data_IF_941916318535
#
_entry.id   IF_941916318535
#
_cell.length_a   1.000
_cell.length_b   1.000
_cell.length_c   1.000
_cell.angle_alpha   90.00
_cell.angle_beta   90.00
_cell.angle_gamma   90.00
#
_symmetry.space_group_name_H-M   'P 1'
#
loop_
_entity.id
_entity.type
_entity.pdbx_description
1 polymer ?
#
# COMPACT_ATOMS: atom_id res chain seq x y z
N UNK A 1 -1.04 -50.48 -80.04
CA UNK A 1 0.52 -49.33 -80.31
C UNK A 1 0.07 -48.20 -79.59
N UNK A 2 1.40 -47.70 -79.43
CA UNK A 2 1.88 -46.53 -79.17
C UNK A 2 0.75 -45.10 -78.53
N UNK A 3 1.26 -45.35 -76.75
CA UNK A 3 1.09 -44.17 -76.33
C UNK A 3 2.35 -42.97 -76.74
N UNK A 4 1.82 -41.34 -77.25
CA UNK A 4 2.73 -40.55 -77.19
C UNK A 4 2.24 -39.66 -76.75
N UNK A 5 3.43 -39.02 -76.08
CA UNK A 5 3.74 -37.74 -75.86
C UNK A 5 3.39 -37.02 -74.27
N UNK A 6 3.60 -37.34 -73.67
CA UNK A 6 4.01 -36.20 -72.33
C UNK A 6 4.32 -35.16 -73.25
N UNK A 7 3.64 -34.23 -72.72
CA UNK A 7 3.74 -32.18 -72.79
C UNK A 7 3.54 -31.78 -71.25
N UNK A 8 4.61 -31.30 -71.06
CA UNK A 8 5.02 -30.91 -69.60
C UNK A 8 4.09 -29.16 -69.83
N UNK A 9 3.52 -28.57 -69.52
CA UNK A 9 3.28 -27.33 -68.86
C UNK A 9 2.76 -27.00 -67.67
N UNK A 10 3.25 -26.37 -66.77
CA UNK A 10 4.22 -25.09 -66.08
C UNK A 10 2.96 -24.67 -65.65
N UNK A 11 2.92 -24.66 -64.59
CA UNK A 11 2.05 -23.39 -63.83
C UNK A 11 0.65 -23.39 -62.87
N UNK A 12 1.07 -24.10 -61.73
CA UNK A 12 0.43 -23.35 -60.64
C UNK A 12 1.13 -23.78 -59.34
N UNK A 13 2.34 -23.31 -58.84
CA UNK A 13 2.83 -23.81 -57.64
C UNK A 13 2.23 -22.55 -56.77
N UNK A 14 1.11 -23.02 -55.59
CA UNK A 14 0.13 -22.59 -55.13
C UNK A 14 1.19 -22.52 -53.75
N UNK A 15 2.03 -21.73 -53.55
CA UNK A 15 3.30 -21.54 -52.62
C UNK A 15 2.32 -21.05 -51.05
N UNK A 16 1.42 -21.85 -50.72
CA UNK A 16 1.40 -21.47 -49.65
C UNK A 16 1.92 -20.50 -48.69
N UNK A 17 1.78 -19.30 -49.03
CA UNK A 17 2.75 -18.70 -47.89
C UNK A 17 2.03 -18.46 -46.48
N UNK A 18 2.14 -19.53 -45.72
CA UNK A 18 1.79 -19.42 -44.11
C UNK A 18 2.43 -18.16 -43.96
N UNK A 19 1.36 -17.40 -43.67
CA UNK A 19 1.60 -15.96 -42.76
C UNK A 19 1.85 -16.45 -41.68
N UNK A 20 2.61 -16.62 -40.91
CA UNK A 20 3.07 -16.54 -39.30
C UNK A 20 2.29 -15.03 -38.85
N UNK A 21 0.97 -15.93 -38.37
CA UNK A 21 0.59 -14.30 -37.89
C UNK A 21 1.30 -13.98 -36.46
N UNK A 22 2.40 -12.79 -36.82
CA UNK A 22 2.79 -12.13 -35.90
C UNK A 22 1.69 -11.24 -35.25
N UNK A 23 1.23 -11.72 -34.10
CA UNK A 23 0.40 -11.60 -33.21
C UNK A 23 1.23 -10.04 -32.80
N UNK A 24 0.67 -9.20 -32.71
CA UNK A 24 1.29 -7.67 -31.91
C UNK A 24 1.47 -7.78 -30.78
N UNK A 25 2.37 -8.14 -29.89
CA UNK A 25 2.11 -7.58 -28.33
C UNK A 25 1.52 -6.40 -27.89
N UNK A 26 -0.12 -7.01 -27.55
CA UNK A 26 -1.15 -5.51 -27.54
C UNK A 26 -1.03 -4.90 -26.40
N UNK A 27 -0.05 -5.05 -25.68
CA UNK A 27 -0.01 -5.07 -24.33
C UNK A 27 0.95 -5.74 -23.38
N UNK A 28 1.94 -5.27 -22.42
CA UNK A 28 2.41 -6.37 -21.48
C UNK A 28 2.15 -4.91 -20.21
N UNK A 29 1.68 -5.60 -18.85
CA UNK A 29 2.19 -5.15 -17.60
C UNK A 29 2.63 -5.98 -16.78
N UNK A 30 3.24 -5.18 -15.68
CA UNK A 30 4.03 -6.17 -14.65
C UNK A 30 2.99 -5.81 -12.96
N UNK A 31 3.09 -6.77 -12.60
CA UNK A 31 2.18 -7.24 -11.08
C UNK A 31 3.21 -7.36 -10.46
N UNK A 32 3.25 -6.48 -9.61
CA UNK A 32 4.25 -6.59 -7.79
C UNK A 32 3.20 -6.93 -6.81
N UNK A 33 3.45 -8.23 -6.10
CA UNK A 33 2.90 -8.32 -4.49
C UNK A 33 3.93 -8.20 -4.12
N UNK A 34 3.61 -7.32 -3.00
CA UNK A 34 4.34 -6.93 -1.77
C UNK A 34 4.12 -7.46 -0.80
N UNK A 35 4.59 -7.97 0.75
CA UNK A 35 3.97 -8.05 2.02
C UNK A 35 5.62 -8.90 2.91
N UNK A 36 4.61 -9.21 4.14
CA UNK A 36 5.81 -9.76 4.73
C UNK A 36 4.66 -10.81 5.48
N UNK A 37 5.52 -12.12 5.96
CA UNK A 37 5.12 -13.19 7.22
C UNK A 37 5.60 -12.41 8.37
N UNK A 38 5.03 -12.22 9.52
CA UNK A 38 5.49 -12.05 11.03
C UNK A 38 5.55 -12.79 12.05
N UNK A 39 6.17 -13.32 12.61
CA UNK A 39 5.88 -14.27 13.92
C UNK A 39 5.26 -13.50 14.97
N UNK A 40 4.00 -13.23 14.55
CA UNK A 40 3.00 -12.71 15.19
C UNK A 40 1.52 -13.09 15.70
N UNK A 41 0.90 -12.39 17.00
CA UNK A 41 -0.72 -13.18 16.79
C UNK A 41 -1.80 -12.79 15.84
N UNK A 42 -1.10 -11.48 15.18
CA UNK A 42 -1.84 -10.71 14.83
C UNK A 42 -1.70 -10.23 13.29
N UNK A 43 -1.78 -10.19 12.31
CA UNK A 43 -1.62 -9.49 11.40
C UNK A 43 -1.89 -7.94 10.78
N UNK A 44 -1.11 -6.65 10.52
CA UNK A 44 -1.67 -5.50 10.68
C UNK A 44 -1.99 -5.71 9.22
N UNK A 45 -3.03 -4.95 8.95
CA UNK A 45 -4.01 -3.86 7.98
C UNK A 45 -2.94 -3.61 6.89
N UNK A 46 -2.94 -3.70 5.85
CA UNK A 46 -1.62 -2.61 4.87
C UNK A 46 -1.99 -1.56 5.10
N UNK A 47 -3.37 -0.95 5.10
CA UNK A 47 -3.70 0.44 5.32
C UNK A 47 -3.53 0.78 6.64
N UNK A 48 -2.94 0.00 7.50
CA UNK A 48 -2.75 0.75 8.39
C UNK A 48 -1.05 0.40 9.10
N UNK A 49 0.01 -0.09 8.52
CA UNK A 49 1.35 -0.85 8.06
C UNK A 49 1.97 1.28 8.37
N UNK A 50 1.08 1.59 7.39
CA UNK A 50 1.73 3.12 6.98
C UNK A 50 1.19 4.20 7.12
N UNK A 51 0.43 4.85 8.19
CA UNK A 51 -0.09 5.63 7.93
C UNK A 51 0.14 7.22 8.09
N UNK A 52 -0.06 8.00 6.81
CA UNK A 52 -0.50 9.55 6.53
C UNK A 52 -1.28 9.96 7.70
N UNK A 53 -1.50 10.68 8.38
CA UNK A 53 -2.24 11.17 9.40
C UNK A 53 -2.22 12.83 8.65
N UNK A 54 -3.49 13.62 7.68
CA UNK A 54 -3.44 14.70 7.16
C UNK A 54 -4.12 15.64 8.84
N UNK A 55 -2.70 16.23 9.21
CA UNK A 55 -3.36 17.50 10.29
C UNK A 55 -4.16 18.72 9.93
N UNK A 56 -3.50 18.92 8.49
CA UNK A 56 -4.06 20.34 7.87
C UNK A 56 -3.09 21.16 7.83
N UNK A 57 -3.65 22.46 8.08
CA UNK A 57 -2.62 23.69 8.51
C UNK A 57 -3.28 24.05 9.86
N UNK A 58 -2.73 24.46 10.10
CA UNK A 58 -2.68 24.81 12.17
C UNK A 58 -2.62 26.26 11.99
N UNK A 59 -3.22 27.32 12.52
CA UNK A 59 -3.00 28.69 11.86
C UNK A 59 -1.48 28.82 13.40
N UNK A 60 -0.82 29.65 13.50
CA UNK A 60 0.29 29.88 15.07
C UNK A 60 -0.55 30.71 15.72
N UNK A 61 -1.45 31.35 15.67
CA UNK A 61 -2.22 32.39 16.71
C UNK A 61 -3.01 31.25 17.21
N UNK A 62 -3.69 29.91 16.38
CA UNK A 62 -4.05 29.36 17.48
C UNK A 62 -3.51 28.05 18.41
N UNK A 63 -2.10 28.21 18.39
CA UNK A 63 -0.85 27.59 19.30
C UNK A 63 -0.44 28.18 20.11
N UNK A 64 -0.66 29.59 20.13
CA UNK A 64 -0.27 30.59 21.27
C UNK A 64 -0.76 30.39 22.59
N UNK A 65 -0.51 31.14 23.57
CA UNK A 65 0.01 30.47 24.89
C UNK A 65 -0.79 29.26 25.47
N UNK A 66 -0.19 27.90 24.88
CA UNK A 66 -0.65 26.98 25.08
C UNK A 66 -1.88 26.00 24.14
N UNK A 67 -2.55 27.07 23.29
CA UNK A 67 -3.51 26.74 22.55
C UNK A 67 -3.33 24.95 21.56
N UNK A 68 -4.20 24.32 21.09
CA UNK A 68 -4.26 23.01 20.58
C UNK A 68 -4.73 23.04 19.24
N UNK A 69 -4.31 21.86 18.20
CA UNK A 69 -5.01 22.09 17.38
C UNK A 69 -6.58 20.91 17.51
N UNK A 70 -7.22 21.31 16.48
CA UNK A 70 -8.47 19.83 16.28
C UNK A 70 -7.46 18.39 16.27
N UNK A 71 -8.44 17.67 17.14
CA UNK A 71 -7.98 16.43 16.88
C UNK A 71 -8.07 15.32 15.74
N UNK A 72 -7.18 14.55 15.33
CA UNK A 72 -7.60 13.53 14.04
C UNK A 72 -7.99 12.34 15.14
N UNK A 73 -8.99 11.64 14.70
CA UNK A 73 -8.91 10.37 14.91
C UNK A 73 -8.52 9.48 13.70
N UNK A 74 -7.30 8.53 14.04
CA UNK A 74 -7.06 7.49 13.62
C UNK A 74 -7.10 6.12 14.10
N UNK A 75 -6.64 4.54 13.38
CA UNK A 75 -6.87 3.65 13.70
C UNK A 75 -5.81 2.58 13.14
N UNK A 76 -5.46 1.54 13.98
CA UNK A 76 -4.21 0.68 13.72
C UNK A 76 -5.22 -0.51 13.35
N UNK A 77 -5.68 -0.91 12.34
CA UNK A 77 -6.23 -2.11 11.95
C UNK A 77 -5.97 -3.47 12.56
N UNK A 78 -5.64 -4.49 13.35
CA UNK A 78 -5.36 -5.88 13.47
C UNK A 78 -6.01 -7.29 13.05
N UNK A 79 -5.69 -7.37 11.75
CA UNK A 79 -6.64 -8.49 11.37
C UNK A 79 -6.25 -10.13 11.69
N UNK A 80 -7.00 -11.31 11.49
CA UNK A 80 -6.96 -12.62 11.89
C UNK A 80 -5.71 -12.48 13.44
N UNK A 81 -6.24 -12.02 14.50
CA UNK A 81 -5.44 -12.26 15.36
C UNK A 81 -5.97 -13.62 16.10
N UNK A 82 -4.74 -13.83 16.86
CA UNK A 82 -5.30 -15.68 17.50
C UNK A 82 -4.98 -14.85 19.20
N UNK A 83 -5.79 -15.11 19.44
CA UNK A 83 -5.92 -15.09 21.58
C UNK A 83 -5.50 -16.45 22.43
N UNK A 84 -5.22 -16.76 21.66
CA UNK A 84 -4.65 -18.11 22.69
C UNK A 84 -3.85 -18.28 23.55
N UNK A 85 -2.25 -17.36 22.67
CA UNK A 85 -1.12 -16.91 23.64
C UNK A 85 -1.08 -15.60 23.90
N UNK A 86 -1.99 -14.55 23.15
CA UNK A 86 -1.43 -13.20 23.61
C UNK A 86 -3.33 -12.71 23.86
N UNK A 87 -3.37 -11.78 25.07
CA UNK A 87 -5.05 -11.07 25.32
C UNK A 87 -4.98 -9.82 24.68
N UNK A 88 -3.65 -8.85 24.66
CA UNK A 88 -3.73 -7.83 24.91
C UNK A 88 -2.53 -7.42 23.94
N UNK A 89 -3.04 -6.30 23.04
CA UNK A 89 -1.84 -5.67 22.59
C UNK A 89 -1.27 -4.27 23.45
N UNK A 90 0.22 -3.82 22.78
CA UNK A 90 0.64 -2.97 23.49
C UNK A 90 1.27 -2.28 22.60
N UNK A 91 0.90 -1.02 21.99
CA UNK A 91 1.68 0.00 21.03
C UNK A 91 2.58 0.66 21.43
N UNK A 92 3.86 1.19 21.39
CA UNK A 92 4.61 2.12 21.67
C UNK A 92 4.94 2.79 20.18
N UNK A 93 4.29 4.26 21.01
CA UNK A 93 4.89 5.73 19.69
C UNK A 93 6.60 6.18 20.06
N UNK A 94 7.31 6.14 19.24
CA UNK A 94 8.27 6.71 19.52
C UNK A 94 8.87 7.85 18.49
N UNK A 95 9.50 8.74 18.79
CA UNK A 95 9.86 10.56 17.76
C UNK A 95 10.53 10.85 18.61
N UNK A 96 10.85 12.05 18.49
CA UNK A 96 11.25 13.63 18.78
C UNK A 96 10.89 13.68 19.94
N UNK A 97 10.43 14.13 21.62
CA UNK A 97 10.03 14.65 22.76
C UNK A 97 9.72 16.39 22.27
N UNK A 98 8.74 16.56 22.59
CA UNK A 98 8.71 18.39 23.20
C UNK A 98 8.30 18.20 24.31
N UNK A 99 9.39 18.48 25.17
CA UNK A 99 8.90 18.73 26.97
C UNK A 99 8.56 19.71 27.31
N UNK A 100 9.25 20.95 26.28
CA UNK A 100 8.93 22.37 26.90
C UNK A 100 7.14 22.85 26.42
N UNK A 101 6.06 21.37 26.07
CA UNK A 101 5.28 21.72 25.37
C UNK A 101 3.94 20.78 26.76
N UNK A 102 4.31 19.78 26.59
CA UNK A 102 4.02 19.27 27.26
C UNK A 102 4.59 17.36 27.72
N UNK A 103 4.67 16.99 28.76
CA UNK A 103 5.48 15.73 29.13
C UNK A 103 4.80 14.69 28.48
N UNK A 104 5.92 13.93 27.44
CA UNK A 104 5.15 12.78 26.44
C UNK A 104 4.42 13.19 24.68
N UNK A 105 4.95 14.28 24.78
CA UNK A 105 4.48 15.01 23.45
C UNK A 105 5.31 14.58 22.11
N UNK A 106 4.63 13.88 20.93
CA UNK A 106 5.42 13.98 20.11
C UNK A 106 5.86 15.37 19.52
N UNK A 107 7.19 15.92 19.34
CA UNK A 107 7.40 17.25 18.50
C UNK A 107 7.35 16.84 17.32
N UNK A 108 7.18 17.70 16.94
CA UNK A 108 6.58 18.73 15.05
C UNK A 108 8.37 19.41 14.62
N UNK A 109 9.08 18.94 13.23
CA UNK A 109 9.60 19.80 13.22
C UNK A 109 8.96 21.13 12.13
N UNK A 110 9.34 22.43 12.74
CA UNK A 110 8.31 23.54 12.30
C UNK A 110 8.37 24.44 13.23
N UNK A 111 8.10 25.91 12.73
CA UNK A 111 8.14 27.19 12.78
C UNK A 111 7.30 27.18 14.45
N UNK A 112 6.29 26.27 14.62
CA UNK A 112 5.41 26.83 16.06
C UNK A 112 5.43 24.97 16.76
N UNK A 113 5.77 25.52 18.40
CA UNK A 113 5.53 24.00 18.97
C UNK A 113 4.19 24.43 19.18
N UNK A 114 3.86 22.78 18.43
CA UNK A 114 2.29 22.06 18.48
C UNK A 114 2.28 21.30 19.71
N UNK A 115 1.05 21.40 20.11
CA UNK A 115 0.53 20.38 21.00
C UNK A 115 -0.80 19.62 19.99
N UNK A 116 -0.01 18.60 19.47
CA UNK A 116 -0.96 17.59 19.11
C UNK A 116 -1.77 17.25 20.00
N UNK A 117 -3.27 17.44 20.01
CA UNK A 117 -4.26 16.38 20.48
C UNK A 117 -4.33 15.42 19.29
N UNK A 118 -3.73 13.87 19.77
CA UNK A 118 -3.97 12.63 19.00
C UNK A 118 -4.93 12.24 19.91
N UNK A 119 -6.15 12.45 19.28
CA UNK A 119 -7.19 11.61 20.00
C UNK A 119 -7.13 9.81 20.98
N UNK A 120 -7.20 9.43 21.82
CA UNK A 120 -6.75 8.08 22.29
C UNK A 120 -6.80 7.29 20.72
N UNK A 121 -5.90 6.64 20.76
CA UNK A 121 -5.80 5.83 19.58
C UNK A 121 -6.64 4.62 19.90
N UNK A 122 -7.56 4.08 18.73
CA UNK A 122 -8.08 2.87 19.10
C UNK A 122 -7.90 2.20 18.47
N UNK A 123 -7.04 0.72 18.74
CA UNK A 123 -6.40 -0.61 18.61
C UNK A 123 -7.78 -1.30 17.58
N UNK A 124 -8.15 -1.28 16.96
CA UNK A 124 -9.43 -2.02 16.32
C UNK A 124 -9.16 -3.63 16.05
N UNK A 125 -9.74 -4.73 16.46
CA UNK A 125 -9.08 -5.99 16.37
C UNK A 125 -10.37 -6.54 15.99
N UNK A 126 -10.44 -6.83 14.90
CA UNK A 126 -11.13 -7.78 13.74
C UNK A 126 -11.00 -9.00 14.23
N UNK A 127 -11.59 -9.42 15.40
CA UNK A 127 -11.53 -11.03 15.35
C UNK A 127 -12.84 -11.70 14.13
N UNK A 128 -11.88 -12.67 13.37
CA UNK A 128 -12.87 -13.93 12.85
C UNK A 128 -13.92 -13.92 13.35
#
# INVERSE_FOLDING_TARGET
MKLKKLHLVLGLGLSIIAGSALAADQGHGTVEFYGSIIDAPCSIDPDSGAQRIPLGQVSSSALKDGGRSASKMFKIKLLQCSTETYKTVKTTFTGAEAPDVLEGALGIEGIAKMQLLLSPMQVVNKSN
#
